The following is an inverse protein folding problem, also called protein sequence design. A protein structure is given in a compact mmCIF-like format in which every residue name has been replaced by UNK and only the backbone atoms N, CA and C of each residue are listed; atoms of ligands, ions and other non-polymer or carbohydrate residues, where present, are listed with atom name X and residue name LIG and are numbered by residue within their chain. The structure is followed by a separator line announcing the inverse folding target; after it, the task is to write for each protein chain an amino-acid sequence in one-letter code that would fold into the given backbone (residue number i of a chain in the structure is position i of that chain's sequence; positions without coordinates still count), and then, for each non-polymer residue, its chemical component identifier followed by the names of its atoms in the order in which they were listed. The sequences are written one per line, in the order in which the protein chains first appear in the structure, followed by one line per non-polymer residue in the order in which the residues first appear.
data_IF_747975853472
#
_entry.id   IF_747975853472
#
_cell.length_a   1.000
_cell.length_b   1.000
_cell.length_c   1.000
_cell.angle_alpha   90.00
_cell.angle_beta   90.00
_cell.angle_gamma   90.00
#
_symmetry.space_group_name_H-M   'P 1'
#
loop_
_entity.id
_entity.type
_entity.pdbx_description
1 polymer ?
#
# COMPACT_ATOMS: atom_id res chain seq x y z
N UNK A 1 -39.83 26.56 5.24
CA UNK A 1 -38.26 27.11 5.63
C UNK A 1 -36.65 26.59 5.16
N UNK A 2 -36.56 27.27 3.45
CA UNK A 2 -35.28 26.63 3.15
C UNK A 2 -34.02 27.32 3.98
N UNK A 3 -33.21 27.00 4.79
CA UNK A 3 -32.26 27.62 5.46
C UNK A 3 -31.13 27.46 4.07
N UNK A 4 -30.96 28.71 3.31
CA UNK A 4 -30.11 28.73 2.34
C UNK A 4 -28.62 28.97 3.33
N UNK A 5 -27.51 28.72 3.32
CA UNK A 5 -26.77 28.69 3.95
C UNK A 5 -25.69 29.70 3.72
N UNK A 6 -25.50 30.79 4.09
CA UNK A 6 -24.87 31.89 3.76
C UNK A 6 -23.55 31.52 3.08
N UNK A 7 -23.12 32.19 1.72
CA UNK A 7 -22.28 31.72 0.93
C UNK A 7 -20.84 30.94 1.62
N UNK A 8 -20.52 32.43 2.43
CA UNK A 8 -19.26 32.39 2.52
C UNK A 8 -19.19 31.06 3.63
N UNK A 9 -19.70 30.80 4.49
CA UNK A 9 -19.61 29.23 5.30
C UNK A 9 -19.67 27.94 3.83
N UNK A 10 -20.45 27.94 3.14
CA UNK A 10 -20.13 26.95 2.09
C UNK A 10 -19.02 26.95 1.36
N UNK A 11 -18.09 28.42 0.96
CA UNK A 11 -17.31 28.32 0.65
C UNK A 11 -15.68 28.18 1.76
N UNK A 12 -16.06 28.77 3.18
CA UNK A 12 -15.42 27.69 3.95
C UNK A 12 -14.72 26.43 4.07
N UNK A 13 -16.00 25.98 3.99
CA UNK A 13 -16.36 24.44 4.15
C UNK A 13 -15.53 24.07 2.84
N UNK A 14 -15.93 24.20 1.92
CA UNK A 14 -15.21 24.12 0.72
C UNK A 14 -13.78 24.31 0.52
N UNK A 15 -13.44 25.15 1.01
CA UNK A 15 -11.69 25.35 1.06
C UNK A 15 -11.11 24.35 2.02
N UNK A 16 -11.67 24.05 3.37
CA UNK A 16 -11.55 22.95 3.81
C UNK A 16 -11.49 21.81 3.50
N UNK A 17 -12.16 21.33 2.97
CA UNK A 17 -12.40 20.00 2.59
C UNK A 17 -11.46 19.81 0.74
N UNK A 18 -10.88 20.63 0.37
CA UNK A 18 -9.96 20.52 -0.71
C UNK A 18 -8.40 20.67 -0.20
N UNK A 19 -8.41 21.21 0.83
CA UNK A 19 -7.05 21.50 1.60
C UNK A 19 -6.98 19.75 1.95
N UNK A 20 -7.94 19.45 2.73
CA UNK A 20 -7.79 17.80 3.64
C UNK A 20 -7.73 16.26 2.37
N UNK A 21 -8.47 17.04 1.54
CA UNK A 21 -8.08 15.82 0.12
C UNK A 21 -6.35 16.12 -0.36
N UNK A 22 -6.05 17.07 -0.46
CA UNK A 22 -5.09 17.38 -0.78
C UNK A 22 -3.73 17.03 0.45
N UNK A 23 -4.03 17.03 1.17
CA UNK A 23 -3.69 16.28 2.69
C UNK A 23 -3.54 14.79 2.82
N UNK A 24 -4.31 14.35 2.80
CA UNK A 24 -4.32 12.64 1.97
C UNK A 24 -3.15 11.83 1.67
N UNK A 25 -2.95 12.42 0.23
CA UNK A 25 -2.11 11.83 -0.88
C UNK A 25 -2.91 10.57 -1.14
N UNK A 26 -2.27 10.10 -2.47
CA UNK A 26 -2.19 8.88 -3.08
C UNK A 26 -1.91 7.60 -2.85
N UNK A 27 -2.51 6.30 -1.42
CA UNK A 27 -1.73 5.52 -1.26
C UNK A 27 -1.68 4.63 -2.53
N UNK A 28 -0.77 3.44 -2.95
CA UNK A 28 -1.01 2.11 -3.36
C UNK A 28 -0.35 0.92 -2.72
N UNK A 29 -0.63 -0.08 -3.37
CA UNK A 29 -0.72 -1.29 -2.91
C UNK A 29 0.41 -2.19 -4.12
N UNK A 30 1.62 -2.58 -3.89
CA UNK A 30 2.24 -3.38 -4.45
C UNK A 30 2.73 -4.44 -3.82
N UNK A 31 2.74 -5.48 -4.84
CA UNK A 31 3.31 -6.83 -5.13
C UNK A 31 4.57 -6.87 -5.79
N UNK A 32 5.76 -7.75 -5.27
CA UNK A 32 7.13 -7.85 -6.19
C UNK A 32 7.44 -9.36 -6.07
N UNK A 33 6.97 -9.89 -7.26
CA UNK A 33 7.20 -11.72 -7.22
C UNK A 33 8.78 -11.70 -8.12
N UNK A 34 9.67 -12.19 -7.93
CA UNK A 34 10.56 -12.94 -8.31
C UNK A 34 10.75 -14.28 -8.23
N UNK A 35 10.99 -15.21 -9.60
CA UNK A 35 11.13 -16.61 -9.84
C UNK A 35 12.54 -16.45 -10.47
N UNK A 36 13.59 -17.22 -9.17
CA UNK A 36 15.24 -17.48 -9.85
C UNK A 36 15.30 -18.55 -10.36
N UNK A 37 15.72 -19.37 -11.67
CA UNK A 37 16.14 -20.52 -12.05
C UNK A 37 17.06 -20.92 -11.41
N UNK A 38 17.27 -22.35 -10.82
CA UNK A 38 18.66 -23.17 -10.30
C UNK A 38 18.90 -23.97 -11.38
N UNK A 39 19.77 -23.80 -12.31
CA UNK A 39 20.19 -24.69 -12.95
C UNK A 39 20.97 -26.10 -12.42
N UNK A 40 20.94 -27.29 -11.87
CA UNK A 40 21.71 -27.97 -11.42
C UNK A 40 21.66 -28.18 -9.55
N UNK A 41 20.38 -27.10 -8.92
CA UNK A 41 20.53 -26.73 -7.53
C UNK A 41 19.26 -27.13 -6.96
N UNK A 42 17.50 -27.91 -7.83
CA UNK A 42 16.77 -28.15 -7.43
C UNK A 42 15.69 -26.84 -8.12
N UNK A 43 14.87 -26.86 -7.61
CA UNK A 43 13.66 -26.10 -7.78
C UNK A 43 13.76 -24.57 -8.18
N UNK A 44 13.28 -23.63 -9.14
CA UNK A 44 13.28 -22.16 -8.84
C UNK A 44 13.05 -21.48 -7.10
N UNK A 45 13.76 -20.66 -7.07
CA UNK A 45 13.46 -20.03 -5.41
C UNK A 45 13.02 -19.14 -6.29
N UNK A 46 11.28 -18.66 -5.61
CA UNK A 46 10.52 -17.81 -5.43
C UNK A 46 10.44 -16.74 -4.14
N UNK A 47 10.53 -15.55 -4.89
CA UNK A 47 10.25 -14.43 -3.34
C UNK A 47 8.91 -13.63 -4.08
N UNK A 48 8.64 -13.06 -2.97
CA UNK A 48 6.62 -12.15 -3.13
C UNK A 48 7.19 -11.21 -2.07
N UNK A 49 7.15 -9.74 -2.08
CA UNK A 49 7.44 -9.28 -1.35
C UNK A 49 6.38 -7.71 -1.64
N UNK A 50 5.23 -7.70 -0.46
CA UNK A 50 4.37 -7.26 -0.49
C UNK A 50 4.89 -5.15 0.13
N UNK A 51 4.21 -4.33 -0.65
CA UNK A 51 4.23 -2.85 0.30
C UNK A 51 2.95 -2.31 0.13
N UNK A 52 2.65 -1.53 0.71
CA UNK A 52 1.92 0.05 0.90
C UNK A 52 2.54 1.20 0.88
N UNK A 53 2.94 1.42 0.00
CA UNK A 53 3.42 2.73 -0.58
C UNK A 53 4.67 2.11 -0.65
N UNK A 54 6.00 3.21 0.13
CA UNK A 54 7.38 2.17 0.52
C UNK A 54 7.90 2.02 1.27
N UNK A 55 6.38 1.38 2.29
CA UNK A 55 6.62 0.62 3.79
C UNK A 55 6.10 -0.98 3.37
N UNK A 56 7.25 -1.90 3.49
CA UNK A 56 7.12 -2.97 3.37
C UNK A 56 6.03 -3.96 4.49
N UNK A 57 5.01 -3.93 4.38
CA UNK A 57 4.51 -5.01 4.75
C UNK A 57 4.29 -6.50 5.21
N UNK A 58 4.80 -7.06 4.28
CA UNK A 58 5.01 -8.83 4.05
C UNK A 58 5.94 -9.39 3.52
N UNK A 59 6.39 -10.39 3.89
CA UNK A 59 7.49 -11.18 2.94
C UNK A 59 7.15 -12.82 2.40
N UNK A 60 7.34 -13.33 1.64
CA UNK A 60 7.29 -14.77 0.93
C UNK A 60 9.09 -15.04 0.73
N UNK A 61 9.11 -16.02 0.92
CA UNK A 61 10.35 -16.74 0.40
C UNK A 61 10.44 -18.62 0.55
N UNK A 62 10.73 -19.07 -0.59
CA UNK A 62 10.71 -20.58 -1.22
C UNK A 62 11.58 -21.00 -0.13
N UNK A 63 12.74 -20.76 -0.03
CA UNK A 63 13.92 -21.33 0.44
C UNK A 63 13.89 -21.02 2.02
N UNK A 64 13.17 -20.58 3.05
CA UNK A 64 12.35 -20.39 4.02
C UNK A 64 12.64 -21.69 4.55
N UNK A 65 12.79 -22.31 6.05
CA UNK A 65 12.60 -23.54 6.30
C UNK A 65 11.57 -23.93 6.58
N UNK A 66 10.43 -22.98 7.28
CA UNK A 66 9.00 -23.61 6.76
C UNK A 66 8.66 -22.09 5.91
N UNK A 67 8.43 -21.93 4.71
CA UNK A 67 7.85 -20.93 3.75
C UNK A 67 6.38 -20.82 4.13
N UNK A 68 6.34 -19.66 4.21
CA UNK A 68 4.95 -18.66 5.04
C UNK A 68 5.22 -17.16 4.39
N UNK A 69 4.39 -16.42 4.37
CA UNK A 69 4.32 -14.95 4.70
C UNK A 69 4.45 -15.00 5.88
N UNK A 70 5.67 -13.85 6.27
CA UNK A 70 6.00 -13.33 6.88
C UNK A 70 5.35 -11.98 7.05
N UNK A 71 4.79 -11.27 8.66
CA UNK A 71 4.50 -9.36 8.74
C UNK A 71 6.11 -8.84 8.50
N UNK A 72 6.14 -8.02 8.14
CA UNK A 72 7.66 -6.65 8.08
C UNK A 72 7.10 -5.81 8.25
N UNK A 73 5.87 -5.29 8.57
CA UNK A 73 5.19 -3.88 9.41
C UNK A 73 4.59 -4.56 10.67
N UNK A 74 4.36 -3.33 11.77
CA UNK A 74 4.00 -3.91 12.84
C UNK A 74 2.47 -3.73 12.76
#
# INVERSE_FOLDING_TARGET
MLVMAPRTVLLLLSAALALTETWAGSHSMRYFDTAMSRPGRGEPRFISVGYVDDTQFVRFDSDAASPREEPRAP
#
